data_IF_505453955188
#
_entry.id   IF_505453955188
#
_cell.length_a   1.000
_cell.length_b   1.000
_cell.length_c   1.000
_cell.angle_alpha   90.00
_cell.angle_beta   90.00
_cell.angle_gamma   90.00
#
_symmetry.space_group_name_H-M   'P 1'
#
loop_
_entity.id
_entity.type
_entity.pdbx_description
1 polymer ?
#
# COMPACT_ATOMS: atom_id res chain seq x y z
N UNK A 1 11.15 5.29 -9.69
CA UNK A 1 10.03 5.41 -10.81
C UNK A 1 8.53 5.86 -9.66
N UNK A 2 8.18 7.41 -9.70
CA UNK A 2 7.17 7.88 -9.39
C UNK A 2 5.86 7.11 -9.54
N UNK A 3 5.10 6.93 -8.61
CA UNK A 3 3.72 6.35 -9.26
C UNK A 3 3.06 7.80 -10.28
N UNK A 4 2.37 7.41 -11.03
CA UNK A 4 1.79 8.47 -11.86
C UNK A 4 0.62 7.87 -12.36
N UNK A 5 -0.43 8.52 -11.78
CA UNK A 5 -2.25 8.47 -11.48
C UNK A 5 -1.81 9.53 -13.04
N UNK A 6 -2.33 9.45 -13.69
CA UNK A 6 -2.91 10.11 -15.23
C UNK A 6 -4.11 10.94 -15.95
N UNK A 7 -3.82 11.78 -15.67
CA UNK A 7 -4.95 12.87 -16.03
C UNK A 7 -6.34 12.47 -15.16
N UNK A 8 -6.98 13.85 -14.91
CA UNK A 8 -8.60 14.24 -14.75
C UNK A 8 -8.81 14.86 -15.88
N UNK A 9 -10.20 14.12 -16.26
CA UNK A 9 -11.13 14.84 -17.10
C UNK A 9 -11.72 16.29 -16.49
N UNK A 10 -11.67 17.04 -17.37
CA UNK A 10 -12.21 17.79 -16.83
C UNK A 10 -13.61 18.06 -16.08
N UNK A 11 -14.23 18.87 -15.22
CA UNK A 11 -15.36 19.74 -14.77
C UNK A 11 -16.09 19.12 -14.31
N UNK A 12 -16.74 18.92 -12.64
CA UNK A 12 -17.47 19.00 -12.31
C UNK A 12 -17.91 19.48 -11.18
N UNK A 13 -17.69 20.97 -11.31
CA UNK A 13 -18.08 21.94 -10.46
C UNK A 13 -19.52 21.87 -9.36
N UNK A 14 -18.89 21.13 -7.74
CA UNK A 14 -19.88 20.57 -7.00
C UNK A 14 -19.86 21.78 -6.17
N UNK A 15 -20.45 22.39 -5.58
CA UNK A 15 -20.45 23.51 -4.54
C UNK A 15 -20.18 22.50 -3.01
N UNK A 16 -19.51 22.36 -2.52
CA UNK A 16 -19.23 22.10 -1.12
C UNK A 16 -19.35 22.48 -0.18
N UNK A 17 -20.97 22.82 0.29
CA UNK A 17 -21.20 23.33 1.69
C UNK A 17 -20.10 23.00 3.06
N UNK A 18 -19.65 23.75 3.34
CA UNK A 18 -18.94 23.89 4.95
C UNK A 18 -19.18 22.97 6.00
N UNK A 19 -18.75 21.60 5.75
CA UNK A 19 -19.07 20.98 7.40
C UNK A 19 -17.58 21.12 7.74
N UNK A 20 -17.47 21.37 9.06
CA UNK A 20 -16.07 21.30 9.95
C UNK A 20 -15.59 20.09 10.32
N UNK A 21 -15.85 19.15 9.53
CA UNK A 21 -15.21 17.85 9.63
C UNK A 21 -13.81 18.75 9.76
N UNK A 22 -12.50 17.95 10.75
CA UNK A 22 -10.92 17.94 11.03
C UNK A 22 -10.86 17.35 9.39
N UNK A 23 -10.31 18.50 8.52
CA UNK A 23 -9.36 18.26 7.32
C UNK A 23 -8.55 17.31 7.60
N UNK A 24 -8.93 16.34 6.45
CA UNK A 24 -8.15 15.27 6.17
C UNK A 24 -6.90 15.36 5.67
N UNK A 25 -5.46 15.26 6.26
CA UNK A 25 -4.30 16.20 5.67
C UNK A 25 -3.63 15.55 4.45
N UNK A 26 -4.89 15.57 3.17
CA UNK A 26 -4.34 15.43 1.83
C UNK A 26 -2.72 15.81 1.54
N UNK A 27 -2.45 16.53 2.06
CA UNK A 27 -0.60 17.26 1.84
C UNK A 27 0.12 16.11 2.27
N UNK A 28 0.00 15.60 4.11
CA UNK A 28 0.58 14.32 4.19
C UNK A 28 0.56 13.27 3.56
N UNK A 29 -0.83 12.43 2.89
CA UNK A 29 -0.64 11.80 2.03
C UNK A 29 -0.03 11.64 0.79
N UNK A 30 0.23 12.93 0.58
CA UNK A 30 0.74 13.12 -0.68
C UNK A 30 2.08 13.11 -0.63
N UNK A 31 3.27 13.41 0.37
CA UNK A 31 4.02 13.46 0.53
C UNK A 31 4.37 11.98 1.05
N UNK A 32 3.96 11.56 1.71
CA UNK A 32 3.71 9.74 2.73
C UNK A 32 4.10 9.20 0.80
N UNK A 33 3.47 9.11 -0.23
CA UNK A 33 3.08 8.42 -1.16
C UNK A 33 4.48 8.84 -1.83
N UNK A 34 4.79 10.07 -2.46
CA UNK A 34 6.41 10.23 -2.82
C UNK A 34 7.22 9.66 -2.29
N UNK A 35 7.39 9.94 -0.62
CA UNK A 35 8.52 8.97 0.06
C UNK A 35 8.55 7.25 0.26
N UNK A 36 7.72 7.05 -0.19
CA UNK A 36 7.27 5.55 -0.19
C UNK A 36 7.41 5.03 -1.73
N UNK A 37 7.57 5.90 -2.34
CA UNK A 37 8.51 5.25 -4.12
C UNK A 37 9.93 5.25 -3.74
N UNK A 38 10.33 4.27 -4.94
CA UNK A 38 11.76 4.19 -4.86
C UNK A 38 12.48 4.83 -5.43
N UNK A 39 13.55 5.49 -3.84
CA UNK A 39 14.10 6.13 -4.08
C UNK A 39 15.48 6.71 -5.75
N UNK A 40 15.01 8.08 -6.81
CA UNK A 40 15.40 7.85 -7.64
C UNK A 40 16.23 9.57 -7.84
N UNK A 41 16.52 9.84 -9.05
CA UNK A 41 17.15 11.25 -9.00
C UNK A 41 16.19 12.59 -8.53
N UNK A 42 14.97 11.95 -8.59
CA UNK A 42 14.14 13.25 -7.89
C UNK A 42 13.66 12.86 -6.25
N UNK A 43 14.62 12.55 -5.67
CA UNK A 43 14.68 12.44 -4.18
C UNK A 43 14.54 13.85 -3.61
N UNK A 44 15.76 14.00 -3.66
CA UNK A 44 16.19 15.57 -3.34
C UNK A 44 14.99 16.53 -3.17
N UNK A 45 14.20 16.46 -4.09
CA UNK A 45 13.14 17.31 -4.45
C UNK A 45 11.70 16.93 -3.70
N UNK A 46 11.86 15.82 -3.72
CA UNK A 46 10.90 14.92 -2.75
C UNK A 46 10.81 15.36 -0.96
N UNK A 47 12.07 15.03 -1.15
CA UNK A 47 12.54 15.50 0.39
C UNK A 47 11.77 17.48 0.78
N UNK A 48 12.90 17.79 0.22
CA UNK A 48 12.66 19.50 0.31
C UNK A 48 11.31 19.64 0.26
N UNK A 49 10.04 19.48 -0.50
CA UNK A 49 8.83 19.08 -0.41
C UNK A 49 8.39 18.78 1.07
N UNK A 50 8.45 17.33 1.21
CA UNK A 50 7.86 16.97 2.42
C UNK A 50 8.96 17.61 4.00
N UNK A 51 9.55 18.37 3.79
CA UNK A 51 10.03 18.90 4.86
C UNK A 51 9.01 20.08 5.26
N UNK A 52 8.89 20.71 4.10
CA UNK A 52 7.79 22.23 4.08
C UNK A 52 6.40 21.55 4.32
N UNK A 53 6.06 20.64 4.05
CA UNK A 53 4.72 19.96 4.42
C UNK A 53 4.69 19.64 6.13
N UNK A 54 5.67 18.60 6.42
CA UNK A 54 5.91 18.70 7.66
C UNK A 54 5.88 19.63 8.96
N UNK A 55 6.42 20.53 8.51
CA UNK A 55 5.90 22.00 9.02
C UNK A 55 4.78 22.48 9.51
N UNK A 56 3.84 21.89 8.71
CA UNK A 56 2.32 22.40 8.93
C UNK A 56 1.29 21.25 9.69
N UNK A 57 2.39 19.84 9.46
CA UNK A 57 1.47 19.34 9.95
C UNK A 57 0.99 19.02 11.53
N UNK A 58 -0.25 18.40 11.86
CA UNK A 58 -0.12 18.20 13.34
C UNK A 58 1.24 17.18 13.71
N UNK A 59 1.60 17.33 15.15
CA UNK A 59 3.01 16.85 15.60
C UNK A 59 2.88 14.99 15.59
N UNK A 60 1.38 14.59 16.06
CA UNK A 60 1.48 13.02 15.88
C UNK A 60 2.17 12.05 14.17
N UNK A 61 1.44 13.66 13.00
CA UNK A 61 1.91 12.68 11.59
C UNK A 61 3.23 13.46 11.40
N UNK A 62 3.36 14.68 12.24
CA UNK A 62 4.75 15.55 11.41
C UNK A 62 5.93 14.83 12.17
N UNK A 63 6.17 14.07 13.67
CA UNK A 63 7.12 13.73 14.41
C UNK A 63 7.77 12.86 13.67
N UNK A 64 7.40 11.35 13.20
CA UNK A 64 7.82 10.27 12.59
C UNK A 64 8.24 10.29 11.37
N UNK A 65 7.35 11.60 10.78
CA UNK A 65 7.50 11.77 8.98
C UNK A 65 9.29 12.48 9.40
N UNK A 66 9.15 13.39 10.09
CA UNK A 66 10.80 14.39 10.67
C UNK A 66 11.73 13.56 10.59
N UNK A 67 11.36 12.13 11.63
CA UNK A 67 12.38 10.65 11.81
C UNK A 67 12.95 9.98 10.01
N UNK A 68 12.00 9.99 9.45
CA UNK A 68 12.16 9.49 8.43
C UNK A 68 12.97 10.13 7.24
N UNK A 69 12.61 11.61 7.23
CA UNK A 69 13.45 12.53 6.55
C UNK A 69 14.69 12.64 6.87
N UNK A 70 15.22 12.82 8.15
CA UNK A 70 16.39 12.57 8.71
C UNK A 70 17.34 11.92 8.30
N UNK A 71 17.00 10.36 8.29
CA UNK A 71 17.14 9.49 7.71
C UNK A 71 17.95 9.30 6.62
N UNK A 72 16.80 9.88 5.76
CA UNK A 72 17.12 9.47 4.15
C UNK A 72 17.87 10.70 3.90
N UNK A 73 17.95 12.15 4.04
CA UNK A 73 18.94 13.33 4.11
C UNK A 73 20.42 12.61 4.35
N UNK A 74 20.40 12.09 5.78
CA UNK A 74 21.69 11.52 6.04
C UNK A 74 22.28 10.34 5.04
N UNK A 75 21.25 9.72 4.96
CA UNK A 75 21.61 8.06 4.07
C UNK A 75 22.16 8.84 2.39
N UNK A 76 21.31 9.74 1.82
CA UNK A 76 21.60 9.85 0.17
C UNK A 76 21.07 9.09 -0.43
N UNK A 77 20.89 9.49 -1.93
CA UNK A 77 19.65 8.49 -2.61
C UNK A 77 20.41 7.47 -2.94
N UNK A 78 21.37 7.09 -3.70
CA UNK A 78 22.16 5.74 -3.84
C UNK A 78 22.04 4.48 -2.94
N UNK A 79 22.70 4.68 -1.41
CA UNK A 79 22.59 4.01 -0.27
C UNK A 79 21.14 3.86 0.08
N UNK A 80 20.31 4.56 -0.04
CA UNK A 80 18.16 4.55 0.67
C UNK A 80 17.80 4.16 -0.29
N UNK A 81 17.95 3.90 -2.26
CA UNK A 81 17.94 3.16 -2.63
C UNK A 81 18.07 1.39 -2.98
N UNK A 82 19.53 1.27 -2.22
CA UNK A 82 19.68 0.12 -1.69
C UNK A 82 19.04 -0.87 -0.52
N UNK A 83 19.01 0.31 0.48
CA UNK A 83 18.01 -0.09 2.24
C UNK A 83 16.29 -0.43 1.33
N UNK A 84 15.96 0.05 0.31
CA UNK A 84 14.48 -0.03 -0.14
C UNK A 84 14.50 -1.17 -0.79
N UNK A 85 15.34 -1.54 -1.31
CA UNK A 85 15.29 -2.80 -2.10
C UNK A 85 15.74 -4.22 -1.51
N UNK A 86 16.58 -3.93 0.19
CA UNK A 86 16.18 -4.91 0.97
C UNK A 86 15.53 -4.48 1.62
N UNK A 87 14.85 -4.17 2.03
CA UNK A 87 13.66 -4.10 2.48
C UNK A 87 12.10 -4.31 2.03
N UNK A 88 12.21 -3.81 1.05
CA UNK A 88 10.80 -4.12 0.38
C UNK A 88 10.77 -5.18 -0.32
N UNK A 89 12.30 -5.84 -1.75
CA UNK A 89 11.86 -6.69 -2.42
C UNK A 89 12.71 -8.02 -1.56
N UNK A 90 13.66 -7.79 -1.04
CA UNK A 90 14.04 -8.92 -0.38
C UNK A 90 13.25 -9.26 1.05
N UNK A 91 12.00 -9.23 1.64
CA UNK A 91 11.05 -9.32 2.79
C UNK A 91 10.03 -9.24 2.59
N UNK A 92 9.21 -10.41 2.42
CA UNK A 92 7.76 -10.90 1.74
C UNK A 92 6.74 -10.20 3.42
N UNK A 93 7.57 -10.14 4.23
CA UNK A 93 6.53 -9.87 5.64
C UNK A 93 6.79 -7.94 5.51
N UNK A 94 7.79 -7.45 4.70
CA UNK A 94 7.64 -5.94 4.06
C UNK A 94 6.82 -5.29 2.87
N UNK A 95 5.74 -6.19 2.58
CA UNK A 95 5.03 -6.24 1.46
C UNK A 95 4.28 -4.77 1.52
N UNK A 96 4.90 -4.05 0.60
CA UNK A 96 3.86 -2.36 -0.50
C UNK A 96 2.39 -3.29 -0.15
N UNK A 97 2.33 -4.00 -0.73
CA UNK A 97 0.63 -4.56 -1.53
C UNK A 97 0.01 -4.44 -0.42
N UNK A 98 -1.40 -3.84 -0.18
CA UNK A 98 -2.35 -3.94 1.13
C UNK A 98 -3.57 -5.45 0.39
N UNK A 99 -3.63 -5.35 -0.49
CA UNK A 99 -4.33 -6.66 -0.82
C UNK A 99 -3.97 -8.43 -0.58
N UNK A 100 -2.28 -8.03 -0.28
CA UNK A 100 -1.15 -9.46 -0.05
C UNK A 100 -1.89 -9.83 1.13
N UNK A 101 -1.73 -9.10 2.20
CA UNK A 101 -2.32 -9.20 3.71
C UNK A 101 -3.15 -10.04 4.03
N UNK A 102 -4.69 -9.57 3.42
CA UNK A 102 -5.56 -10.42 2.84
C UNK A 102 -5.85 -11.59 2.15
N UNK A 103 -5.11 -11.44 1.42
CA UNK A 103 -5.80 -12.88 0.14
C UNK A 103 -4.06 -13.27 0.04
N UNK A 104 -3.06 -12.97 0.23
CA UNK A 104 -2.04 -13.62 -0.28
C UNK A 104 -1.27 -13.60 -2.03
N UNK A 105 -0.81 -14.29 -2.37
CA UNK A 105 0.07 -14.47 -4.33
C UNK A 105 -1.56 -15.52 -4.78
N UNK A 106 -3.01 -15.49 -3.96
CA UNK A 106 -3.84 -16.27 -4.66
C UNK A 106 -5.01 -15.87 -5.54
N UNK A 107 -5.60 -16.45 -6.44
CA UNK A 107 -6.68 -15.84 -7.11
C UNK A 107 -7.83 -14.60 -6.65
N UNK A 108 -8.14 -15.16 -5.93
CA UNK A 108 -8.65 -13.45 -4.70
C UNK A 108 -8.37 -12.48 -5.15
N UNK A 109 -6.92 -12.59 -4.90
CA UNK A 109 -5.94 -10.80 -5.12
C UNK A 109 -6.69 -10.52 -6.11
N UNK A 110 -6.71 -11.10 -7.49
CA UNK A 110 -6.63 -10.62 -8.70
C UNK A 110 -8.66 -9.90 -8.73
N UNK A 111 -9.30 -10.59 -7.60
CA UNK A 111 -10.58 -10.47 -7.93
C UNK A 111 -10.03 -8.87 -6.74
N UNK A 112 -9.82 -8.83 -5.92
CA UNK A 112 -9.65 -6.92 -4.97
C UNK A 112 -8.87 -6.35 -5.43
N UNK A 113 -7.75 -6.88 -6.53
CA UNK A 113 -7.27 -5.66 -7.36
C UNK A 113 -7.98 -4.89 -8.32
N UNK A 114 -8.83 -5.57 -9.11
CA UNK A 114 -10.16 -5.16 -9.88
C UNK A 114 -11.15 -4.25 -8.77
N UNK A 115 -11.47 -4.64 -7.96
CA UNK A 115 -12.47 -3.70 -6.95
C UNK A 115 -11.81 -2.50 -6.88
N UNK A 116 -10.72 -2.60 -6.53
CA UNK A 116 -9.32 -1.23 -6.11
C UNK A 116 -9.49 -0.33 -7.78
N UNK A 117 -8.99 -0.88 -8.53
CA UNK A 117 -9.23 -0.12 -9.79
C UNK A 117 -10.81 0.47 -10.28
N UNK A 118 -11.37 0.15 -9.90
CA UNK A 118 -13.16 0.33 -9.84
C UNK A 118 -13.62 1.36 -9.50
N UNK A 119 -13.05 1.57 -8.31
CA UNK A 119 -12.92 2.73 -6.94
C UNK A 119 -12.33 4.06 -7.51
N UNK A 120 -10.66 3.70 -8.07
CA UNK A 120 -9.98 4.26 -8.72
C UNK A 120 -10.99 5.15 -10.14
N UNK A 121 -11.46 4.65 -11.02
CA UNK A 121 -12.31 4.96 -12.25
C UNK A 121 -13.23 4.96 -11.51
N UNK A 122 -14.32 5.34 -10.75
CA UNK A 122 -15.69 6.07 -10.30
C UNK A 122 -15.00 7.16 -9.50
N UNK A 123 -13.70 6.92 -9.03
CA UNK A 123 -13.68 8.57 -8.88
C UNK A 123 -12.85 9.77 -10.49
N UNK A 124 -13.10 8.73 -11.62
CA UNK A 124 -12.29 9.52 -12.61
C UNK A 124 -11.09 9.38 -12.76
N UNK A 125 -10.18 8.43 -11.92
CA UNK A 125 -8.67 8.44 -11.84
C UNK A 125 -8.40 7.14 -12.61
N UNK A 126 -7.57 7.17 -13.90
CA UNK A 126 -6.84 5.77 -14.28
C UNK A 126 -5.49 5.61 -14.00
N UNK A 127 -5.26 4.25 -13.58
CA UNK A 127 -3.91 3.89 -12.91
C UNK A 127 -2.68 3.81 -14.65
N UNK A 128 -1.86 3.89 -14.37
CA UNK A 128 -1.17 3.50 -15.01
C UNK A 128 -0.59 1.86 -15.50
N UNK A 129 -0.38 1.41 -16.44
CA UNK A 129 0.03 -0.41 -16.25
C UNK A 129 1.13 -0.68 -15.58
N UNK A 130 2.28 0.38 -15.10
CA UNK A 130 3.24 0.33 -14.76
C UNK A 130 2.92 -0.03 -12.72
N UNK A 131 1.89 0.45 -12.22
CA UNK A 131 1.67 0.11 -10.87
C UNK A 131 0.74 -0.80 -10.85
N UNK A 132 0.52 -1.41 -9.36
CA UNK A 132 -0.43 -2.58 -9.22
C UNK A 132 -1.61 -1.40 -8.32
N UNK A 133 -2.68 -1.45 -7.91
CA UNK A 133 -3.67 -0.43 -7.53
C UNK A 133 -3.60 -0.98 -6.12
N UNK A 134 -2.94 -1.78 -5.23
CA UNK A 134 -2.85 -1.63 -4.10
C UNK A 134 -1.47 -1.18 -3.85
N UNK A 135 -0.50 -0.85 -4.39
CA UNK A 135 0.71 -0.70 -3.72
C UNK A 135 0.28 0.78 -2.65
N UNK A 136 0.76 0.73 -1.13
CA UNK A 136 0.49 1.90 -0.37
C UNK A 136 0.58 3.12 -1.01
N UNK A 137 1.67 3.62 -1.94
CA UNK A 137 2.21 4.85 -1.92
C UNK A 137 1.17 4.98 -3.22
N UNK A 138 0.32 4.53 -4.22
CA UNK A 138 -0.90 4.46 -5.06
C UNK A 138 -2.21 4.90 -4.30
N UNK A 139 -2.15 3.57 -3.54
CA UNK A 139 -3.38 4.25 -2.09
C UNK A 139 -3.23 5.33 -1.38
N UNK A 140 -2.14 6.22 -1.87
CA UNK A 140 -1.64 7.32 -0.53
C UNK A 140 -2.14 8.81 -1.54
N UNK A 141 -1.61 8.04 -2.43
CA UNK A 141 -1.80 9.25 -4.09
C UNK A 141 -3.39 9.92 -4.30
N UNK A 142 -4.14 8.16 -4.69
CA UNK A 142 -5.57 8.32 -4.39
C UNK A 142 -6.26 9.06 -2.94
N UNK A 143 -5.93 9.11 -2.10
CA UNK A 143 -6.19 9.47 -0.90
C UNK A 143 -6.09 10.82 -0.63
N UNK A 144 -4.95 11.70 -1.51
CA UNK A 144 -5.19 12.72 -1.50
C UNK A 144 -5.89 13.28 -2.34
N UNK A 145 -6.12 13.03 -3.20
CA UNK A 145 -7.43 13.23 -4.17
C UNK A 145 -8.63 13.31 -3.52
N UNK A 146 -9.16 11.66 -3.31
CA UNK A 146 -10.70 11.64 -2.65
C UNK A 146 -10.48 11.11 -1.52
N UNK A 147 -10.61 12.00 -0.30
CA UNK A 147 -10.47 11.20 1.11
C UNK A 147 -11.28 10.18 1.68
N UNK A 148 -13.08 9.87 1.16
CA UNK A 148 -13.48 9.76 1.89
C UNK A 148 -13.46 8.13 1.13
N UNK A 149 -13.40 8.15 -0.39
CA UNK A 149 -13.33 6.66 -1.12
C UNK A 149 -11.80 5.84 -0.53
N UNK A 150 -11.28 7.02 0.11
CA UNK A 150 -9.61 6.38 0.61
C UNK A 150 -9.45 6.01 2.19
N UNK A 151 -10.52 6.48 3.22
CA UNK A 151 -10.60 6.13 4.37
C UNK A 151 -11.96 4.41 4.02
N UNK A 152 -12.67 4.55 3.51
CA UNK A 152 -12.81 2.79 3.23
C UNK A 152 -12.03 2.03 3.15
N UNK A 153 -11.05 2.46 1.77
CA UNK A 153 -9.94 1.47 1.15
C UNK A 153 -9.20 1.16 2.28
N UNK A 154 -8.50 2.03 3.23
CA UNK A 154 -7.48 1.59 4.28
C UNK A 154 -8.22 1.03 5.23
N UNK A 155 -9.62 1.52 5.81
CA UNK A 155 -10.25 0.36 6.70
C UNK A 155 -10.41 -0.81 6.16
N UNK A 156 -10.95 -1.46 5.11
CA UNK A 156 -10.47 -2.29 4.66
C UNK A 156 -10.02 -3.32 4.95
N UNK A 157 -8.26 -2.67 4.25
CA UNK A 157 -6.82 -3.17 4.89
C UNK A 157 -5.78 -2.58 5.88
N UNK A 158 -7.13 -2.31 6.69
CA UNK A 158 -6.19 -1.48 8.22
C UNK A 158 -5.07 -2.87 8.57
N UNK A 159 -5.65 -3.96 9.18
CA UNK A 159 -5.10 -5.05 9.40
C UNK A 159 -3.55 -5.31 8.98
N UNK A 160 -3.36 -5.63 7.77
CA UNK A 160 -2.12 -5.40 6.48
C UNK A 160 -1.63 -4.52 7.15
N UNK A 161 -1.90 -3.02 6.47
CA UNK A 161 -1.28 -2.05 7.38
C UNK A 161 -0.65 -2.01 8.13
N UNK A 162 -1.26 -2.26 9.27
CA UNK A 162 -0.49 -2.43 10.54
C UNK A 162 0.49 -3.57 10.56
N UNK A 163 0.48 -4.58 10.13
CA UNK A 163 1.46 -5.79 9.45
C UNK A 163 2.47 -5.16 9.33
N UNK A 164 2.40 -4.39 8.04
CA UNK A 164 3.81 -4.29 7.50
C UNK A 164 4.77 -2.83 8.37
N UNK A 165 3.65 -1.90 9.32
CA UNK A 165 4.15 -1.04 9.96
C UNK A 165 5.25 -1.85 11.08
N UNK A 166 4.42 -2.81 11.81
CA UNK A 166 5.13 -4.37 12.86
C UNK A 166 5.94 -4.71 12.27
N UNK A 167 5.98 -5.47 11.22
CA UNK A 167 7.01 -5.65 10.33
C UNK A 167 8.41 -4.77 9.86
N UNK A 168 8.25 -3.91 9.66
CA UNK A 168 9.17 -2.42 9.56
C UNK A 168 9.99 -2.24 10.84
N UNK A 169 9.18 -2.42 11.81
CA UNK A 169 9.75 -1.79 13.03
C UNK A 169 10.88 -3.10 13.46
N UNK A 170 10.01 -4.38 13.52
CA UNK A 170 11.07 -5.53 13.62
C UNK A 170 12.53 -5.26 13.23
N UNK A 171 12.44 -4.88 11.84
CA UNK A 171 13.66 -5.18 10.78
C UNK A 171 14.24 -3.48 11.15
N UNK A 172 13.66 -2.69 11.83
CA UNK A 172 14.93 -1.69 11.88
C UNK A 172 14.69 -0.48 11.09
N UNK A 173 13.57 -0.62 9.98
CA UNK A 173 13.72 -0.35 8.50
C UNK A 173 13.43 1.32 8.92
N UNK A 174 13.90 2.39 7.89
CA UNK A 174 13.63 3.93 8.37
C UNK A 174 12.10 4.04 8.01
N UNK A 175 11.91 3.40 6.75
CA UNK A 175 9.98 3.63 6.78
C UNK A 175 9.34 3.15 7.64
N UNK A 176 9.21 2.54 8.51
CA UNK A 176 8.67 2.13 9.96
C UNK A 176 8.26 3.45 10.38
N UNK A 177 9.36 4.77 10.54
CA UNK A 177 8.65 6.18 10.82
C UNK A 177 7.68 6.80 9.42
N UNK A 178 7.68 6.46 8.38
CA UNK A 178 6.33 6.94 7.59
C UNK A 178 5.40 5.80 7.66
N UNK A 179 5.50 4.93 7.87
CA UNK A 179 4.29 4.17 8.29
C UNK A 179 3.72 4.62 9.49
N UNK A 180 4.40 4.46 10.38
CA UNK A 180 3.71 5.38 11.50
C UNK A 180 2.65 6.95 11.51
N UNK A 181 3.78 8.02 10.87
CA UNK A 181 3.25 8.88 10.13
C UNK A 181 2.06 8.49 9.68
N UNK A 182 1.31 7.57 8.78
CA UNK A 182 0.56 6.79 7.68
C UNK A 182 -0.81 6.59 9.10
N UNK A 183 -0.29 5.75 9.90
CA UNK A 183 -1.23 5.18 11.11
C UNK A 183 -1.72 6.57 11.54
N UNK A 184 -0.80 7.34 11.82
CA UNK A 184 -1.19 8.62 12.82
C UNK A 184 -2.63 9.77 11.97
N UNK A 185 -2.31 9.52 10.86
CA UNK A 185 -3.12 10.20 9.77
C UNK A 185 -5.44 9.63 10.12
N UNK A 186 -5.28 8.22 10.58
CA UNK A 186 -6.45 7.11 10.53
C UNK A 186 -6.79 7.02 12.16
N UNK A 187 -8.13 6.87 12.21
CA UNK A 187 -9.31 6.75 13.44
C UNK A 187 -7.99 5.72 14.28
N UNK A 188 -7.66 5.56 15.80
CA UNK A 188 -7.52 4.57 16.55
C UNK A 188 -8.11 3.02 16.30
N UNK A 189 -7.66 2.31 16.01
CA UNK A 189 -7.43 0.68 16.22
C UNK A 189 -8.65 0.18 16.81
N UNK A 190 -10.17 0.15 16.33
CA UNK A 190 -11.30 -0.86 17.03
C UNK A 190 -10.35 -1.90 17.80
N UNK A 191 -11.87 -2.66 18.65
CA UNK A 191 -11.09 -4.20 19.18
C UNK A 191 -11.40 -5.02 17.86
N UNK A 192 -11.87 -4.83 16.89
CA UNK A 192 -12.27 -5.89 15.82
C UNK A 192 -11.55 -6.14 15.02
N UNK A 193 -10.29 -4.85 14.80
CA UNK A 193 -9.20 -4.45 13.86
C UNK A 193 -8.34 -4.75 14.80
N UNK A 194 -7.80 -4.49 16.31
CA UNK A 194 -6.87 -5.37 16.84
C UNK A 194 -7.11 -6.91 16.54
N UNK A 195 -7.69 -7.29 16.92
CA UNK A 195 -8.25 -8.89 16.83
C UNK A 195 -7.89 -9.35 15.93
N UNK A 196 -8.05 -8.50 14.20
CA UNK A 196 -7.58 -8.36 12.90
C UNK A 196 -6.13 -8.68 13.06
N UNK A 197 -5.58 -7.62 13.16
CA UNK A 197 -4.08 -7.64 13.21
C UNK A 197 -3.24 -8.97 13.73
N UNK A 198 -3.74 -9.12 15.40
CA UNK A 198 -3.50 -10.12 16.35
C UNK A 198 -3.32 -11.43 15.49
N UNK A 199 -4.56 -11.82 14.77
CA UNK A 199 -4.64 -13.20 14.13
C UNK A 199 -4.18 -13.57 12.89
N UNK A 200 -3.61 -12.61 11.84
CA UNK A 200 -2.47 -12.42 10.95
C UNK A 200 -1.45 -12.07 10.99
N UNK A 201 -1.15 -11.63 12.32
CA UNK A 201 -0.08 -11.86 12.82
C UNK A 201 0.73 -12.94 13.34
N UNK A 202 -0.28 -13.92 13.66
CA UNK A 202 -0.13 -14.90 13.75
C UNK A 202 0.06 -16.50 13.29
N UNK A 203 -1.07 -16.08 11.93
CA UNK A 203 -1.37 -16.99 11.19
C UNK A 203 -0.22 -16.47 9.32
N UNK A 204 -0.48 -15.96 9.55
CA UNK A 204 0.44 -14.81 8.08
C UNK A 204 -0.40 -14.68 7.21
N UNK A 205 -0.25 -13.96 5.96
CA UNK A 205 -0.94 -14.12 4.66
C UNK A 205 -1.58 -15.25 4.26
N UNK A 206 -2.79 -15.42 3.55
CA UNK A 206 -3.25 -16.91 3.26
C UNK A 206 -2.24 -17.30 2.10
N UNK A 207 -2.10 -18.53 1.83
CA UNK A 207 -1.40 -19.43 0.58
C UNK A 207 -2.53 -20.10 0.47
N UNK A 208 -2.48 -20.25 -1.69
CA UNK A 208 -3.03 -21.15 -1.93
C UNK A 208 -2.15 -22.57 -1.87
N UNK A 209 -3.34 -23.45 -1.34
CA UNK A 209 -3.72 -24.80 -1.44
C UNK A 209 -3.40 -25.72 -2.63
N UNK A 210 -2.64 -25.19 -3.84
CA UNK A 210 -2.70 -25.63 -5.05
C UNK A 210 -1.83 -26.84 -5.13
N UNK A 211 -2.74 -27.74 -5.53
CA UNK A 211 -2.24 -29.39 -5.86
C UNK A 211 -1.78 -30.15 -4.79
N UNK A 212 -2.95 -29.99 -3.22
CA UNK A 212 -3.36 -31.42 -2.46
C UNK A 212 -3.94 -31.96 -2.42
N UNK A 213 -4.47 -32.32 -3.59
CA UNK A 213 -5.68 -33.18 -4.69
C UNK A 213 -4.77 -34.04 -4.66
N UNK A 214 -4.58 -35.18 -4.63
CA UNK A 214 -4.06 -36.10 -5.35
C UNK A 214 -4.65 -36.53 -6.79
N UNK A 215 -3.78 -36.59 -7.89
CA UNK A 215 -4.22 -36.72 -8.97
C UNK A 215 -4.79 -37.77 -9.05
N UNK A 216 -6.27 -38.09 -9.78
CA UNK A 216 -6.93 -38.68 -10.00
C UNK A 216 -6.74 -40.21 -10.36
N UNK A 217 -6.91 -41.69 -9.66
CA UNK A 217 -6.03 -42.79 -9.64
C UNK A 217 -6.47 -43.18 -11.48
N UNK A 218 -5.07 -44.02 -11.63
CA UNK A 218 -5.02 -44.47 -13.33
C UNK A 218 -6.07 -44.81 -14.24
N UNK A 219 -7.32 -45.07 -13.18
CA UNK A 219 -8.37 -45.57 -14.05
C UNK A 219 -9.24 -44.47 -14.67
N UNK A 220 -8.67 -43.09 -14.58
CA UNK A 220 -9.53 -42.39 -15.83
C UNK A 220 -8.18 -41.94 -17.09
N UNK A 221 -7.40 -43.23 -17.35
CA UNK A 221 -6.86 -42.54 -18.41
C UNK A 221 -7.58 -43.67 -19.52
N UNK A 222 -8.38 -42.95 -20.31
CA UNK A 222 -8.63 -44.57 -21.62
C UNK A 222 -7.42 -44.98 -21.90
N UNK A 223 -7.59 -46.15 -22.07
CA UNK A 223 -7.11 -47.41 -22.94
C UNK A 223 -6.03 -46.94 -24.08
N UNK A 224 -4.42 -47.02 -24.29
CA UNK A 224 -4.62 -46.68 -25.52
C UNK A 224 -5.45 -47.33 -26.86
N UNK A 225 -5.84 -46.46 -27.42
CA UNK A 225 -6.16 -47.56 -28.80
C UNK A 225 -5.26 -47.97 -29.67
N UNK A 226 -5.43 -49.05 -29.60
CA UNK A 226 -4.33 -50.26 -30.22
C UNK A 226 -3.85 -50.05 -31.75
N UNK A 227 -2.94 -49.32 -32.44
CA UNK A 227 -2.52 -49.57 -33.95
C UNK A 227 -2.70 -50.84 -34.08
N UNK A 228 -3.79 -50.62 -35.16
CA UNK A 228 -3.94 -52.38 -35.88
C UNK A 228 -2.89 -51.84 -37.03
N UNK A 229 -1.99 -52.72 -36.96
CA UNK A 229 -0.96 -53.10 -38.01
C UNK A 229 -1.98 -53.54 -39.79
#
# INVERSE_FOLDING_TARGET
MTPRMTDRAPDRTSDRASGQGTSLPAPAWQVQSLLLAYPDEHLDGRLRLARRVAAALPEPVAAPLRRFLDHAERTGTARLAAEYVEVFDHRRRCCPFLTYYAHGDTRKRGVALLRIKRTYAAAGLRLTDEELPDHLAVVLEFAAGEPEAYRKLLTEHRAGLELLRLALHDTGAPWAHLLDSVSATLPPLGGDEREAVARLAAEGPPEEEVGLAPFAPPQYMPDPVGGRR
#
